data_IF_851781533116
#
_entry.id   IF_851781533116
#
_cell.length_a   1.000
_cell.length_b   1.000
_cell.length_c   1.000
_cell.angle_alpha   90.00
_cell.angle_beta   90.00
_cell.angle_gamma   90.00
#
_symmetry.space_group_name_H-M   'P 1'
#
loop_
_entity.id
_entity.type
_entity.pdbx_description
1 polymer ?
#
# COMPACT_ATOMS: atom_id res chain seq x y z
N UNK A 1 -7.11 -7.93 23.33
CA UNK A 1 -6.39 -6.95 22.64
C UNK A 1 -5.55 -6.35 23.35
N UNK A 2 -4.70 -5.74 23.63
CA UNK A 2 -4.01 -4.63 24.07
C UNK A 2 -4.01 -3.25 23.59
N UNK A 3 -3.40 -2.19 23.77
CA UNK A 3 -3.30 -1.18 23.30
C UNK A 3 -3.02 -0.65 21.75
N UNK A 4 -1.95 -1.77 22.32
CA UNK A 4 -1.24 -1.74 20.84
C UNK A 4 -1.25 -2.01 19.45
N UNK A 5 -2.32 -3.32 19.46
CA UNK A 5 -3.02 -3.79 18.38
C UNK A 5 -4.25 -2.60 18.38
N UNK A 6 -4.78 -2.06 19.00
CA UNK A 6 -5.98 -1.31 19.07
C UNK A 6 -5.60 0.13 17.97
N UNK A 7 -4.50 0.27 18.18
CA UNK A 7 -3.48 1.77 17.57
C UNK A 7 -3.10 1.00 16.01
N UNK A 8 -2.89 -0.06 15.53
CA UNK A 8 -2.53 -0.55 14.10
C UNK A 8 -3.38 -0.94 13.79
N UNK A 9 -4.85 -1.33 14.45
CA UNK A 9 -5.81 -1.53 13.48
C UNK A 9 -6.92 -0.25 12.97
N UNK A 10 -6.13 1.07 14.01
CA UNK A 10 -6.80 2.23 13.57
C UNK A 10 -6.21 2.82 12.40
N UNK A 11 -4.85 1.90 12.44
CA UNK A 11 -3.76 3.21 11.33
C UNK A 11 -3.70 2.13 9.63
N UNK A 12 -4.38 0.88 9.94
CA UNK A 12 -4.45 -0.12 8.77
C UNK A 12 -4.80 0.54 7.67
N UNK A 13 -6.04 0.73 7.80
CA UNK A 13 -6.56 1.64 6.42
C UNK A 13 -5.34 2.88 5.54
N UNK A 14 -4.66 3.50 6.45
CA UNK A 14 -3.97 4.90 5.89
C UNK A 14 -2.69 3.91 5.72
N UNK A 15 -1.86 2.84 6.55
CA UNK A 15 -1.19 2.18 5.74
C UNK A 15 -1.32 1.26 4.68
N UNK A 16 -2.29 0.73 4.32
CA UNK A 16 -2.60 0.39 3.21
C UNK A 16 -2.55 1.34 1.94
N UNK A 17 -3.35 2.59 1.96
CA UNK A 17 -2.97 3.79 1.08
C UNK A 17 -1.84 4.47 1.09
N UNK A 18 -0.88 3.71 2.10
CA UNK A 18 0.69 4.59 1.49
C UNK A 18 0.64 6.01 2.18
N UNK A 19 -0.15 6.31 2.80
CA UNK A 19 -0.33 7.88 3.43
C UNK A 19 0.36 8.01 5.03
N UNK A 20 1.32 7.08 5.76
CA UNK A 20 1.55 7.01 6.59
C UNK A 20 3.17 7.23 6.51
N UNK A 21 3.04 8.20 7.47
CA UNK A 21 4.94 8.72 7.22
C UNK A 21 5.50 7.55 7.93
N UNK A 22 7.12 7.40 7.36
CA UNK A 22 8.08 6.44 7.63
C UNK A 22 8.07 6.52 9.19
N UNK A 23 8.11 6.64 10.06
CA UNK A 23 7.99 6.12 11.26
C UNK A 23 6.93 5.64 11.88
N UNK A 24 5.53 6.20 11.36
CA UNK A 24 4.45 5.26 11.55
C UNK A 24 4.64 4.25 10.75
N UNK A 25 4.77 3.76 9.42
CA UNK A 25 5.06 2.44 8.97
C UNK A 25 5.76 1.42 9.47
N UNK A 26 6.85 2.01 10.36
CA UNK A 26 8.25 1.17 10.81
C UNK A 26 7.33 0.57 12.30
N UNK A 27 6.56 1.36 12.49
CA UNK A 27 5.79 1.06 13.88
C UNK A 27 4.73 -0.26 13.72
N UNK A 28 3.72 0.20 12.56
CA UNK A 28 3.05 -0.49 12.11
C UNK A 28 3.15 -1.92 11.97
N UNK A 29 4.56 -1.92 10.75
CA UNK A 29 5.23 -3.28 10.02
C UNK A 29 5.69 -4.09 11.48
N UNK A 30 6.23 -3.21 12.45
CA UNK A 30 6.50 -4.23 13.34
C UNK A 30 5.86 -5.21 14.44
N UNK A 31 4.47 -4.25 14.29
CA UNK A 31 3.68 -4.58 15.21
C UNK A 31 3.11 -5.37 14.11
N UNK A 32 2.76 -5.53 13.09
CA UNK A 32 2.38 -6.41 11.71
C UNK A 32 3.22 -7.89 12.24
N UNK A 33 4.55 -7.86 11.84
CA UNK A 33 5.49 -9.06 12.28
C UNK A 33 5.50 -9.74 13.44
N UNK A 34 5.00 -8.73 14.35
CA UNK A 34 4.82 -10.09 15.65
C UNK A 34 3.92 -10.22 16.38
N UNK A 35 2.69 -9.54 15.24
CA UNK A 35 1.35 -10.32 15.81
C UNK A 35 0.38 -10.59 14.86
N UNK A 36 0.48 -12.02 14.58
CA UNK A 36 -0.58 -12.78 13.95
C UNK A 36 -1.92 -12.51 13.48
N UNK A 37 -2.82 -12.46 14.58
CA UNK A 37 -3.81 -11.55 14.38
C UNK A 37 -4.10 -10.44 13.67
N UNK A 38 -3.34 -9.08 13.93
CA UNK A 38 -3.28 -8.33 13.60
C UNK A 38 -2.76 -8.17 11.79
N UNK A 39 -1.73 -8.74 11.34
CA UNK A 39 -1.59 -9.35 10.11
C UNK A 39 -2.87 -10.07 9.32
N UNK A 40 -3.42 -11.26 10.00
CA UNK A 40 -4.82 -11.53 9.17
C UNK A 40 -5.25 -10.34 8.96
N UNK A 41 -5.71 -9.58 10.12
CA UNK A 41 -6.50 -8.23 9.75
C UNK A 41 -6.30 -7.55 8.35
N UNK A 42 -5.07 -7.17 8.56
CA UNK A 42 -4.16 -6.30 7.20
C UNK A 42 -4.66 -7.08 6.22
N UNK A 43 -4.56 -8.54 6.00
CA UNK A 43 -4.24 -8.87 4.65
C UNK A 43 -6.47 -8.91 4.04
N UNK A 44 -6.58 -9.29 5.07
CA UNK A 44 -7.94 -9.49 4.81
C UNK A 44 -8.60 -8.07 4.35
N UNK A 45 -8.02 -6.96 5.21
CA UNK A 45 -8.83 -5.23 4.85
C UNK A 45 -8.00 -5.09 3.18
N UNK A 46 -6.78 -5.69 2.62
CA UNK A 46 -5.45 -5.49 1.85
C UNK A 46 -6.47 -5.98 0.43
N UNK A 47 -6.53 -7.01 0.25
CA UNK A 47 -7.35 -7.87 -0.38
C UNK A 47 -8.61 -7.40 -0.63
N UNK A 48 -9.94 -6.88 0.56
CA UNK A 48 -10.64 -6.51 -0.19
C UNK A 48 -10.77 -5.22 -0.41
N UNK A 49 -9.82 -3.98 -0.14
CA UNK A 49 -9.16 -2.76 -1.44
C UNK A 49 -9.05 -3.20 -2.26
N UNK A 50 -8.23 -4.35 -2.68
CA UNK A 50 -7.68 -4.75 -3.80
C UNK A 50 -9.22 -4.93 -4.80
N UNK A 51 -9.93 -6.02 -4.47
CA UNK A 51 -11.00 -6.76 -4.89
C UNK A 51 -12.25 -5.33 -5.59
N UNK A 52 -12.24 -4.45 -4.49
CA UNK A 52 -12.80 -2.99 -4.71
C UNK A 52 -12.15 -2.56 -5.86
N UNK A 53 -11.18 -1.96 -5.81
CA UNK A 53 -10.33 -1.98 -6.95
C UNK A 53 -10.56 -2.06 -8.37
N UNK A 54 -10.60 -3.67 -8.24
CA UNK A 54 -10.33 -4.22 -9.47
C UNK A 54 -11.85 -4.53 -10.16
N UNK A 55 -12.90 -4.74 -9.18
CA UNK A 55 -14.15 -4.72 -9.65
C UNK A 55 -15.33 -3.57 -9.91
N UNK A 56 -15.04 -2.36 -8.98
CA UNK A 56 -15.84 -1.02 -9.30
C UNK A 56 -14.78 -0.08 -9.45
N UNK A 57 -13.27 -0.10 -9.94
CA UNK A 57 -12.30 1.08 -10.67
C UNK A 57 -12.19 0.96 -12.04
N UNK A 58 -12.98 0.39 -13.30
CA UNK A 58 -12.83 -0.24 -14.12
C UNK A 58 -12.26 0.58 -15.56
N UNK A 59 -12.19 2.29 -14.48
CA UNK A 59 -11.22 3.32 -15.29
C UNK A 59 -9.98 3.11 -15.90
N UNK A 60 -9.55 3.02 -16.97
CA UNK A 60 -8.11 2.87 -17.37
C UNK A 60 -7.48 4.78 -17.46
N UNK A 61 -6.22 4.65 -17.18
CA UNK A 61 -5.51 5.83 -17.36
C UNK A 61 -5.49 6.22 -18.70
N UNK A 62 -5.53 7.49 -19.06
CA UNK A 62 -5.51 8.11 -20.51
C UNK A 62 -4.56 7.47 -20.86
N UNK A 63 -4.48 7.43 -22.55
CA UNK A 63 -3.55 6.45 -23.07
C UNK A 63 -2.26 7.47 -23.13
N UNK A 64 -2.18 8.82 -23.40
CA UNK A 64 -1.20 9.58 -23.33
C UNK A 64 -0.49 9.78 -21.87
N UNK A 65 -1.16 9.69 -20.95
CA UNK A 65 -0.27 9.58 -19.46
C UNK A 65 0.05 8.07 -19.60
N UNK A 66 -0.64 6.74 -20.09
CA UNK A 66 -0.15 5.64 -19.92
C UNK A 66 1.90 5.74 -20.44
N UNK A 67 1.62 6.17 -21.81
CA UNK A 67 2.75 6.45 -22.86
C UNK A 67 3.74 7.70 -22.15
N UNK A 68 3.44 8.36 -21.29
CA UNK A 68 4.15 9.76 -20.47
C UNK A 68 5.24 8.42 -19.49
N UNK A 69 4.40 7.96 -18.76
CA UNK A 69 4.89 7.05 -17.36
C UNK A 69 6.01 6.01 -17.82
N UNK A 70 5.70 4.87 -19.68
CA UNK A 70 6.64 4.49 -19.91
C UNK A 70 7.62 4.70 -20.46
N UNK A 71 7.76 6.03 -20.67
CA UNK A 71 8.97 6.86 -21.34
C UNK A 71 9.75 7.39 -19.86
N UNK A 72 8.94 7.75 -18.69
CA UNK A 72 10.23 8.01 -17.55
C UNK A 72 10.47 6.83 -16.73
N UNK A 73 10.01 5.55 -17.32
CA UNK A 73 11.09 4.50 -16.76
C UNK A 73 11.98 3.89 -17.10
N UNK A 74 12.03 4.59 -18.69
CA UNK A 74 13.17 4.09 -19.66
C UNK A 74 14.39 5.06 -19.57
N UNK A 75 13.83 6.36 -19.19
CA UNK A 75 14.89 7.35 -19.08
C UNK A 75 15.67 7.09 -18.21
N UNK A 76 15.67 6.47 -16.93
CA UNK A 76 16.73 6.54 -15.68
C UNK A 76 17.51 5.38 -16.29
N UNK A 77 17.57 4.55 -17.19
CA UNK A 77 18.14 3.16 -17.31
C UNK A 77 19.74 3.93 -18.49
N UNK A 78 19.46 4.90 -18.71
CA UNK A 78 21.00 5.39 -19.61
C UNK A 78 22.18 5.06 -18.53
N UNK A 79 23.22 3.94 -19.01
CA UNK A 79 24.34 3.51 -18.29
C UNK A 79 25.08 4.71 -18.49
N UNK A 80 25.82 5.16 -16.97
CA UNK A 80 26.58 5.84 -17.51
C UNK A 80 27.76 5.17 -17.73
N UNK A 81 28.44 6.16 -19.09
CA UNK A 81 29.75 5.54 -19.51
C UNK A 81 30.96 6.11 -19.18
#
# INVERSE_FOLDING_TARGET
>A
MGDHCEQTMRRLNTYIDRELSDSEVRNVKAHLDDCPPCEQVFDFQAEMKRLVRKECCTDDAPARLRDWVRQLSTEKSKPAG
#
